data_IF_248819615945
#
_entry.id   IF_248819615945
#
_cell.length_a   1.000
_cell.length_b   1.000
_cell.length_c   1.000
_cell.angle_alpha   90.00
_cell.angle_beta   90.00
_cell.angle_gamma   90.00
#
_symmetry.space_group_name_H-M   'P 1'
#
loop_
_entity.id
_entity.type
_entity.pdbx_description
1 polymer ?
#
# COMPACT_ATOMS: atom_id res chain seq x y z
N UNK A 1 1.57 9.34 -20.50
CA UNK A 1 0.62 10.36 -19.64
C UNK A 1 -0.63 8.99 -18.83
N UNK A 2 -1.22 8.85 -19.84
CA UNK A 2 -2.79 8.22 -19.46
C UNK A 2 -2.67 7.07 -18.23
N UNK A 3 -1.67 6.51 -18.61
CA UNK A 3 -1.00 5.44 -17.47
C UNK A 3 -0.70 5.67 -16.11
N UNK A 4 0.13 6.83 -16.42
CA UNK A 4 0.10 7.67 -14.90
C UNK A 4 -1.17 8.55 -13.53
N UNK A 5 -2.35 8.83 -15.26
CA UNK A 5 -3.67 8.94 -14.56
C UNK A 5 -3.80 7.93 -14.04
N UNK A 6 -3.80 6.23 -14.79
CA UNK A 6 -4.10 5.06 -14.14
C UNK A 6 -3.94 4.56 -12.79
N UNK A 7 -2.76 4.99 -12.70
CA UNK A 7 -2.09 4.73 -11.00
C UNK A 7 -2.39 5.74 -9.96
N UNK A 8 -2.95 6.76 -10.48
CA UNK A 8 -3.35 7.77 -9.83
C UNK A 8 -4.86 7.64 -9.70
N UNK A 9 -5.44 7.81 -10.21
CA UNK A 9 -6.96 7.36 -9.69
C UNK A 9 -6.99 5.58 -8.98
N UNK A 10 -6.51 4.59 -9.75
CA UNK A 10 -6.48 3.31 -9.10
C UNK A 10 -5.91 3.20 -7.44
N UNK A 11 -5.38 3.73 -7.31
CA UNK A 11 -4.21 4.20 -5.75
C UNK A 11 -4.90 5.04 -4.99
N UNK A 12 -5.72 6.00 -5.61
CA UNK A 12 -6.19 7.56 -5.02
C UNK A 12 -5.38 8.66 -4.76
N UNK A 13 -3.96 8.80 -5.67
CA UNK A 13 -2.94 9.56 -4.79
C UNK A 13 -3.16 10.68 -5.72
N UNK A 14 -2.49 11.56 -4.77
CA UNK A 14 -2.28 13.13 -5.18
C UNK A 14 -1.39 13.31 -6.82
N UNK A 15 -1.33 14.23 -7.41
CA UNK A 15 0.05 14.50 -8.38
C UNK A 15 1.61 14.20 -7.61
N UNK A 16 1.52 15.21 -6.84
CA UNK A 16 2.56 14.80 -6.08
C UNK A 16 3.50 13.24 -5.65
N UNK A 17 2.08 13.09 -4.59
CA UNK A 17 2.36 11.53 -4.47
C UNK A 17 2.67 10.51 -5.67
N UNK A 18 1.87 10.68 -7.16
CA UNK A 18 2.38 9.66 -7.97
C UNK A 18 3.50 10.29 -8.22
N UNK A 19 4.62 11.16 -8.52
CA UNK A 19 5.43 11.29 -8.80
C UNK A 19 6.47 10.95 -8.14
N UNK A 20 6.11 10.99 -6.78
CA UNK A 20 7.21 10.35 -5.61
C UNK A 20 7.07 8.90 -6.47
N UNK A 21 6.24 8.15 -5.72
CA UNK A 21 5.77 6.50 -6.31
C UNK A 21 6.39 5.88 -7.37
N UNK A 22 6.56 7.05 -8.62
CA UNK A 22 7.05 6.19 -9.81
C UNK A 22 8.11 6.22 -9.69
N UNK A 23 9.06 7.25 -9.07
CA UNK A 23 11.00 7.36 -8.88
C UNK A 23 10.97 6.26 -8.14
N UNK A 24 10.11 6.02 -6.82
CA UNK A 24 10.59 5.04 -5.47
C UNK A 24 10.29 3.13 -6.39
N UNK A 25 9.19 3.70 -6.83
CA UNK A 25 8.66 1.98 -7.42
C UNK A 25 8.78 1.49 -8.87
N UNK A 26 9.63 0.23 -8.73
CA UNK A 26 9.96 -0.42 -9.85
C UNK A 26 8.72 -1.24 -10.53
N UNK A 27 7.60 -0.91 -9.82
CA UNK A 27 6.67 -1.80 -10.55
C UNK A 27 5.23 -0.38 -11.02
N UNK A 28 5.79 0.62 -10.89
CA UNK A 28 5.02 1.81 -11.38
C UNK A 28 5.72 1.94 -12.41
N UNK A 29 7.33 2.44 -12.51
CA UNK A 29 8.15 2.47 -13.25
C UNK A 29 7.83 1.49 -14.76
N UNK A 30 7.87 0.07 -14.61
CA UNK A 30 7.70 -1.12 -15.36
C UNK A 30 6.37 -1.45 -15.87
N UNK A 31 5.31 -0.50 -15.32
CA UNK A 31 3.71 -0.33 -15.63
C UNK A 31 3.55 1.04 -17.15
N UNK A 32 4.17 1.68 -16.69
CA UNK A 32 4.46 3.31 -17.43
C UNK A 32 5.30 2.81 -18.63
N UNK A 33 6.49 1.88 -18.38
CA UNK A 33 6.87 1.61 -19.42
C UNK A 33 8.66 2.67 -19.33
N UNK A 34 9.20 3.13 -18.15
CA UNK A 34 9.96 3.73 -17.54
C UNK A 34 10.98 3.27 -17.49
N UNK A 35 12.43 3.27 -18.09
CA UNK A 35 13.55 2.81 -17.18
C UNK A 35 13.86 3.59 -16.12
N UNK A 36 15.15 3.33 -15.54
CA UNK A 36 16.07 3.35 -14.31
C UNK A 36 16.59 4.77 -14.81
N UNK A 37 16.41 5.13 -16.55
CA UNK A 37 17.41 6.20 -16.53
C UNK A 37 16.78 7.47 -17.24
N UNK A 38 15.55 6.97 -17.55
CA UNK A 38 14.35 8.54 -17.59
C UNK A 38 13.86 8.73 -16.84
N UNK A 39 13.77 10.27 -16.70
CA UNK A 39 13.00 11.09 -15.77
C UNK A 39 11.39 10.58 -15.56
N UNK A 40 11.09 10.30 -14.16
CA UNK A 40 9.56 10.84 -13.98
C UNK A 40 9.03 11.53 -14.23
N UNK A 41 7.60 11.77 -15.18
CA UNK A 41 7.13 13.43 -15.41
C UNK A 41 6.64 13.80 -13.64
N UNK A 42 6.82 15.24 -13.44
CA UNK A 42 6.87 15.91 -12.32
C UNK A 42 5.29 16.10 -12.35
N UNK A 43 4.76 16.33 -11.00
CA UNK A 43 3.26 16.73 -11.07
C UNK A 43 2.97 17.93 -11.69
N UNK A 44 3.90 18.83 -11.89
CA UNK A 44 3.12 19.71 -12.99
C UNK A 44 2.73 19.68 -14.35
N UNK A 45 3.84 18.54 -14.85
CA UNK A 45 3.46 17.69 -16.32
C UNK A 45 2.05 17.06 -16.04
N UNK A 46 1.85 16.06 -15.04
CA UNK A 46 1.11 15.20 -14.51
C UNK A 46 -1.06 16.49 -14.43
N UNK A 47 -0.75 17.46 -13.66
CA UNK A 47 -1.70 18.35 -13.43
C UNK A 47 -1.74 19.24 -15.20
N UNK A 48 -0.97 19.56 -15.67
CA UNK A 48 -1.14 20.55 -16.77
C UNK A 48 -1.94 19.34 -17.81
N UNK A 49 -1.12 17.57 -17.94
CA UNK A 49 -1.80 16.92 -18.63
C UNK A 49 -3.29 16.45 -18.59
N UNK A 50 -3.87 16.70 -17.39
CA UNK A 50 -5.12 16.29 -16.30
C UNK A 50 -5.65 17.29 -17.04
N UNK A 51 -5.73 18.67 -16.89
CA UNK A 51 -6.27 19.75 -17.08
C UNK A 51 -6.56 19.83 -18.75
N UNK A 52 -5.71 19.44 -19.48
CA UNK A 52 -5.75 19.91 -21.38
C UNK A 52 -6.89 18.62 -21.77
N UNK A 53 -6.60 17.49 -20.96
CA UNK A 53 -7.51 16.39 -20.89
C UNK A 53 -8.77 16.53 -21.27
N UNK A 54 -9.45 17.46 -19.92
CA UNK A 54 -10.32 17.44 -19.25
C UNK A 54 -11.21 16.10 -18.87
N UNK A 55 -12.71 16.53 -18.16
CA UNK A 55 -13.33 15.63 -16.70
C UNK A 55 -14.13 14.49 -18.29
N UNK A 56 -14.81 15.31 -19.53
CA UNK A 56 -15.25 14.25 -20.47
C UNK A 56 -14.64 13.18 -20.74
N UNK A 57 -13.43 13.53 -21.22
CA UNK A 57 -12.31 12.68 -21.96
C UNK A 57 -11.78 11.76 -21.71
N UNK A 58 -11.23 12.39 -19.86
CA UNK A 58 -11.03 11.51 -18.66
C UNK A 58 -11.99 10.45 -18.58
N UNK A 59 -13.38 10.91 -18.29
CA UNK A 59 -14.59 9.94 -18.27
C UNK A 59 -14.78 8.67 -18.92
N UNK A 60 -14.45 9.32 -20.74
CA UNK A 60 -14.71 8.53 -21.44
C UNK A 60 -13.50 7.34 -22.00
N UNK A 61 -12.25 7.76 -21.62
CA UNK A 61 -10.82 6.82 -21.65
C UNK A 61 -10.90 6.17 -20.44
N UNK A 62 -11.52 6.18 -19.25
CA UNK A 62 -11.72 5.30 -17.98
C UNK A 62 -12.54 4.30 -18.23
N UNK A 63 -13.55 4.59 -19.03
CA UNK A 63 -15.04 3.87 -19.69
C UNK A 63 -14.14 2.77 -20.56
N UNK A 64 -13.46 3.27 -21.48
CA UNK A 64 -13.02 2.43 -22.40
C UNK A 64 -12.31 1.02 -21.79
N UNK A 65 -11.51 1.92 -20.89
CA UNK A 65 -10.22 1.15 -19.97
C UNK A 65 -11.02 0.29 -19.21
N UNK A 66 -11.93 0.23 -18.68
CA UNK A 66 -12.91 -0.76 -17.76
C UNK A 66 -13.53 -1.65 -18.81
N UNK A 67 -14.14 -1.55 -20.03
CA UNK A 67 -14.14 -2.53 -20.86
C UNK A 67 -13.00 -3.10 -21.38
N UNK A 68 -11.91 -2.43 -21.57
CA UNK A 68 -11.11 -3.98 -21.89
C UNK A 68 -10.25 -4.80 -20.80
N UNK A 69 -10.73 -4.12 -19.35
CA UNK A 69 -10.30 -4.71 -18.03
C UNK A 69 -11.28 -6.26 -18.02
N UNK A 70 -12.56 -5.64 -18.75
CA UNK A 70 -13.75 -6.80 -18.06
C UNK A 70 -13.45 -7.49 -18.94
N UNK A 71 -13.08 -7.49 -20.51
CA UNK A 71 -12.86 -8.48 -21.46
C UNK A 71 -11.90 -9.26 -21.24
N UNK A 72 -10.88 -8.97 -20.60
CA UNK A 72 -10.01 -9.38 -19.84
C UNK A 72 -10.23 -10.63 -18.66
N UNK A 73 -10.98 -10.60 -18.65
CA UNK A 73 -11.96 -11.55 -17.39
C UNK A 73 -11.28 -10.81 -15.93
N UNK A 74 -10.80 -9.22 -15.89
CA UNK A 74 -10.30 -8.70 -14.54
C UNK A 74 -10.84 -8.24 -14.18
N UNK A 75 -11.19 -7.33 -12.73
CA UNK A 75 -12.00 -6.20 -11.92
C UNK A 75 -10.86 -5.48 -11.35
N UNK A 76 -10.87 -4.23 -11.99
CA UNK A 76 -10.15 -3.34 -11.15
C UNK A 76 -10.54 -2.90 -10.03
N UNK A 77 -10.07 -2.96 -8.93
CA UNK A 77 -10.27 -2.76 -7.44
C UNK A 77 -9.77 -1.33 -7.27
N UNK A 78 -10.54 -0.06 -6.77
CA UNK A 78 -9.89 1.16 -6.26
C UNK A 78 -9.61 0.76 -5.22
N UNK A 79 -8.49 1.23 -4.23
CA UNK A 79 -8.27 1.45 -3.27
C UNK A 79 -6.51 1.62 -2.61
N UNK A 80 -6.64 2.34 -1.28
CA UNK A 80 -5.22 3.36 -1.19
C UNK A 80 -4.05 2.45 -1.21
N UNK A 81 -2.99 2.20 -1.65
CA UNK A 81 -2.19 1.06 -1.50
C UNK A 81 -1.39 1.91 -0.46
N UNK A 82 -1.62 0.92 0.93
CA UNK A 82 -1.23 0.88 1.94
C UNK A 82 0.36 -0.42 2.43
N UNK A 83 1.46 0.27 2.25
CA UNK A 83 2.56 -0.85 2.60
C UNK A 83 2.58 -1.00 3.92
N UNK A 84 1.93 -2.59 4.45
CA UNK A 84 1.80 -3.15 5.37
C UNK A 84 2.75 -4.44 5.51
N UNK A 85 3.73 -4.33 5.93
CA UNK A 85 5.00 -5.32 6.72
C UNK A 85 4.23 -5.90 8.03
N UNK A 86 4.27 -7.57 7.87
CA UNK A 86 4.03 -7.75 8.78
C UNK A 86 5.30 -8.61 9.71
N UNK A 87 6.52 -8.37 10.63
CA UNK A 87 7.24 -8.58 11.52
C UNK A 87 7.02 -9.74 12.64
N UNK A 88 7.34 -10.84 11.96
CA UNK A 88 7.29 -11.78 12.58
C UNK A 88 8.00 -12.14 14.25
N UNK A 89 7.48 -12.32 15.54
CA UNK A 89 8.24 -12.83 16.75
C UNK A 89 7.73 -13.78 16.81
N UNK A 90 9.34 -14.91 17.52
CA UNK A 90 8.61 -15.92 18.51
C UNK A 90 7.48 -15.65 19.15
N UNK A 91 6.62 -16.41 19.56
CA UNK A 91 5.06 -16.91 20.43
C UNK A 91 5.64 -16.82 21.85
N UNK A 92 5.56 -16.38 22.47
CA UNK A 92 6.15 -16.48 23.78
C UNK A 92 4.69 -17.19 24.70
N UNK A 93 4.63 -18.41 25.39
CA UNK A 93 3.72 -19.05 25.62
C UNK A 93 2.67 -17.80 27.04
N UNK A 94 3.89 -17.92 27.43
CA UNK A 94 3.30 -16.38 28.47
C UNK A 94 2.54 -15.12 28.00
N UNK A 95 1.09 -15.21 28.48
CA UNK A 95 1.01 -13.64 28.21
C UNK A 95 1.71 -12.71 28.84
N UNK A 96 1.35 -11.15 28.50
CA UNK A 96 2.11 -10.00 28.52
C UNK A 96 1.94 -9.76 29.97
N UNK A 97 0.58 -9.58 30.67
CA UNK A 97 -0.09 -9.57 31.57
C UNK A 97 -0.23 -10.53 32.34
N UNK A 98 0.04 -10.90 33.59
CA UNK A 98 -0.13 -12.05 34.50
C UNK A 98 -1.86 -12.23 34.86
N UNK A 99 -2.19 -13.99 34.66
CA UNK A 99 -3.96 -13.70 34.60
C UNK A 99 -4.19 -13.19 36.47
N UNK A 100 -5.64 -12.84 36.31
CA UNK A 100 -6.01 -12.45 37.59
C UNK A 100 -6.00 -13.69 38.73
N UNK A 101 -5.58 -12.51 39.71
CA UNK A 101 -4.79 -13.39 41.06
C UNK A 101 -3.44 -13.95 40.69
N UNK A 102 -2.97 -13.99 39.78
CA UNK A 102 -1.70 -14.58 39.85
C UNK A 102 -0.69 -12.88 40.52
N UNK A 103 0.58 -13.08 40.91
CA UNK A 103 1.58 -12.64 41.49
C UNK A 103 1.96 -11.31 40.62
N UNK A 104 2.31 -10.16 40.69
CA UNK A 104 2.72 -9.24 39.70
C UNK A 104 4.38 -9.96 38.87
N UNK A 105 4.29 -9.90 37.92
CA UNK A 105 6.09 -9.89 37.57
C UNK A 105 6.84 -9.49 38.02
N UNK A 106 8.04 -10.14 38.18
CA UNK A 106 9.36 -9.68 38.60
C UNK A 106 9.87 -8.94 36.93
N UNK A 107 10.66 -7.74 37.04
CA UNK A 107 11.47 -7.11 36.79
C UNK A 107 11.86 -7.96 35.27
N UNK A 108 12.49 -9.16 35.83
CA UNK A 108 13.28 -10.07 34.52
C UNK A 108 12.41 -10.47 33.92
N UNK A 109 10.99 -11.55 34.46
CA UNK A 109 9.59 -11.36 33.58
C UNK A 109 9.39 -11.17 33.12
N UNK A 110 9.33 -9.37 33.06
CA UNK A 110 8.30 -8.65 32.44
C UNK A 110 9.53 -8.50 31.23
N UNK A 111 10.61 -8.28 31.45
CA UNK A 111 11.36 -7.87 30.12
C UNK A 111 11.14 -8.81 29.07
N UNK A 112 10.85 -10.30 29.23
CA UNK A 112 10.75 -11.25 28.64
C UNK A 112 9.53 -11.28 27.94
N UNK A 113 9.15 -10.38 28.30
CA UNK A 113 7.41 -10.20 27.37
C UNK A 113 7.80 -9.43 26.40
N UNK A 114 6.95 -9.68 24.99
CA UNK A 114 6.83 -8.25 24.36
C UNK A 114 5.37 -7.51 23.94
N UNK A 115 5.46 -6.23 24.91
CA UNK A 115 3.94 -5.91 24.88
C UNK A 115 3.56 -5.30 24.05
N UNK A 116 4.12 -5.24 22.72
CA UNK A 116 4.02 -4.55 21.74
C UNK A 116 3.35 -5.39 20.67
N UNK A 117 4.24 -6.67 20.55
CA UNK A 117 3.46 -7.71 19.42
C UNK A 117 1.95 -8.21 19.98
N UNK A 118 1.39 -8.66 18.86
CA UNK A 118 0.04 -8.90 18.63
C UNK A 118 -0.26 -9.75 17.80
N UNK A 119 -1.33 -10.51 17.83
CA UNK A 119 -2.35 -11.49 16.92
C UNK A 119 -2.35 -10.35 15.62
N UNK A 120 -2.12 -10.35 14.30
CA UNK A 120 -2.79 -10.28 13.09
C UNK A 120 -3.19 -11.25 12.42
N UNK A 121 -4.20 -11.21 11.40
CA UNK A 121 -4.46 -12.02 10.69
C UNK A 121 -4.80 -11.55 9.15
N UNK A 122 -4.03 -12.33 8.25
CA UNK A 122 -4.19 -11.47 6.85
C UNK A 122 -4.26 -13.59 5.91
N UNK A 123 -5.12 -13.22 4.99
CA UNK A 123 -5.48 -14.28 4.08
C UNK A 123 -6.08 -15.59 5.00
N UNK A 124 -6.54 -15.41 6.15
CA UNK A 124 -7.00 -16.68 7.13
C UNK A 124 -5.88 -17.15 7.82
N UNK A 125 -4.63 -16.92 7.59
CA UNK A 125 -3.27 -16.85 8.57
C UNK A 125 -3.15 -16.38 9.82
N UNK A 126 -2.94 -16.56 10.52
CA UNK A 126 -2.27 -15.68 11.73
C UNK A 126 -1.32 -15.76 11.89
N UNK A 127 -0.90 -14.30 11.95
CA UNK A 127 0.73 -13.97 12.35
C UNK A 127 0.94 -13.48 13.90
N UNK A 128 2.17 -13.46 14.86
CA UNK A 128 2.32 -13.00 15.70
C UNK A 128 3.40 -11.97 15.57
N UNK A 129 3.51 -11.20 16.13
CA UNK A 129 4.25 -9.99 15.59
C UNK A 129 4.10 -8.30 15.53
N UNK A 130 4.63 -7.46 14.89
CA UNK A 130 4.19 -6.53 14.64
C UNK A 130 3.61 -6.06 13.06
N UNK A 131 3.16 -4.78 13.01
CA UNK A 131 2.48 -4.65 11.86
C UNK A 131 3.57 -3.45 12.12
N UNK A 132 3.55 -3.23 11.06
CA UNK A 132 4.80 -1.88 10.66
C UNK A 132 3.90 -1.36 9.01
N UNK A 133 3.73 -0.48 9.13
CA UNK A 133 3.07 0.76 8.26
C UNK A 133 3.93 1.80 7.70
N UNK A 134 4.07 1.86 6.21
CA UNK A 134 4.94 3.24 5.97
C UNK A 134 4.50 4.05 4.90
N UNK A 135 3.51 4.98 4.75
CA UNK A 135 2.67 5.73 4.81
C UNK A 135 3.56 6.89 3.80
#
# INVERSE_FOLDING_TARGET
MFKVLVLRELYALSDEQVEYLIVDRLSFQRFLGIDLTQDAPDYTAIWRFRERLGAARMKALFEELSAFIDVAGFEARKGQMLDASLVQKPKTRKPVEPKDGAPALTRQQAAHRDGEANWTQKHDRSYFGYKSHIN
#
